data_IF_939440287074
#
_entry.id   IF_939440287074
#
_cell.length_a   1.000
_cell.length_b   1.000
_cell.length_c   1.000
_cell.angle_alpha   90.00
_cell.angle_beta   90.00
_cell.angle_gamma   90.00
#
_symmetry.space_group_name_H-M   'P 1'
#
loop_
_entity.id
_entity.type
_entity.pdbx_description
1 polymer ?
#
# COMPACT_ATOMS: atom_id res chain seq x y z
N UNK A 1 -20.52 -1.74 -0.53
CA UNK A 1 -20.37 -0.24 -0.21
C UNK A 1 -19.55 0.30 -1.63
N UNK A 2 -20.08 0.94 -1.84
CA UNK A 2 -19.26 1.86 -3.36
C UNK A 2 -17.76 2.45 -2.76
N UNK A 3 -17.12 2.13 -3.61
CA UNK A 3 -15.84 2.70 -3.24
C UNK A 3 -16.29 4.91 -3.25
N UNK A 4 -15.42 5.33 -2.24
CA UNK A 4 -15.98 6.93 -2.44
C UNK A 4 -15.15 7.71 -3.92
N UNK A 5 -16.02 8.76 -4.32
CA UNK A 5 -15.98 9.28 -5.36
C UNK A 5 -13.64 9.68 -5.56
N UNK A 6 -13.52 10.01 -4.62
CA UNK A 6 -12.01 10.21 -4.71
C UNK A 6 -10.93 8.97 -5.25
N UNK A 7 -12.04 7.50 -5.09
CA UNK A 7 -11.22 6.52 -5.27
C UNK A 7 -10.97 6.24 -7.11
N UNK A 8 -10.15 6.06 -7.85
CA UNK A 8 -10.63 5.28 -9.17
C UNK A 8 -9.40 4.14 -9.26
N UNK A 9 -10.00 3.07 -9.99
CA UNK A 9 -9.10 1.58 -10.51
C UNK A 9 -8.55 2.34 -11.81
N UNK A 10 -7.21 1.95 -12.03
CA UNK A 10 -6.75 1.82 -13.52
C UNK A 10 -5.37 0.48 -13.36
N UNK A 11 -6.01 0.34 -14.78
CA UNK A 11 -5.43 -0.85 -15.11
C UNK A 11 -3.99 -0.52 -16.39
N UNK A 12 -2.86 -1.19 -15.62
CA UNK A 12 -1.85 -0.79 -16.75
C UNK A 12 -1.54 -1.79 -17.59
N UNK A 13 -0.66 -1.93 -18.69
CA UNK A 13 -0.60 -3.03 -19.97
C UNK A 13 -0.07 -3.57 -19.47
N UNK A 14 0.21 -4.48 -18.55
CA UNK A 14 0.55 -5.27 -17.80
C UNK A 14 -0.36 -6.22 -16.81
N UNK A 15 -1.56 -5.84 -16.86
CA UNK A 15 -2.89 -6.46 -16.39
C UNK A 15 -2.91 -6.26 -14.88
N UNK A 16 -2.02 -5.18 -13.96
CA UNK A 16 -2.20 -4.88 -12.74
C UNK A 16 -2.72 -3.92 -12.78
N UNK A 17 -3.84 -4.07 -11.73
CA UNK A 17 -4.77 -2.93 -11.13
C UNK A 17 -4.41 -2.35 -10.22
N UNK A 18 -4.28 -0.93 -10.00
CA UNK A 18 -3.59 0.15 -9.58
C UNK A 18 -4.98 1.06 -9.02
N UNK A 19 -5.27 1.11 -7.45
CA UNK A 19 -6.47 1.94 -6.86
C UNK A 19 -5.64 3.38 -6.52
N UNK A 20 -5.90 4.32 -7.03
CA UNK A 20 -5.69 5.92 -6.65
C UNK A 20 -6.69 6.51 -5.88
N UNK A 21 -6.22 7.33 -4.95
CA UNK A 21 -7.26 8.45 -4.65
C UNK A 21 -6.23 10.07 -4.76
N UNK A 22 -7.15 10.93 -5.43
CA UNK A 22 -6.74 11.90 -5.92
C UNK A 22 -5.98 12.21 -7.42
N UNK A 23 -5.65 11.48 -7.73
CA UNK A 23 -4.36 10.66 -8.96
C UNK A 23 -3.13 10.19 -8.19
N UNK A 24 -3.19 10.00 -7.11
CA UNK A 24 -1.54 9.50 -6.28
C UNK A 24 -2.26 7.55 -5.86
N UNK A 25 -1.54 6.63 -6.51
CA UNK A 25 -1.44 5.37 -6.31
C UNK A 25 -2.05 5.37 -4.99
N UNK A 26 -2.71 4.35 -4.42
CA UNK A 26 -2.73 3.79 -2.33
C UNK A 26 -2.73 2.75 -2.58
N UNK A 27 -3.20 1.73 -3.49
CA UNK A 27 -2.86 0.35 -3.69
C UNK A 27 -2.57 0.13 -4.64
N UNK A 28 -2.36 -1.71 -5.02
CA UNK A 28 -2.35 -2.43 -6.04
C UNK A 28 -2.49 -3.72 -6.32
N UNK A 29 -3.28 -4.72 -7.11
CA UNK A 29 -4.02 -5.84 -7.25
C UNK A 29 -3.07 -6.17 -8.65
N UNK A 30 -2.75 -7.22 -8.04
CA UNK A 30 -1.61 -8.35 -9.51
C UNK A 30 -1.80 -9.56 -9.16
N UNK A 31 -1.58 -10.32 -10.43
CA UNK A 31 -1.18 -11.94 -10.00
C UNK A 31 0.18 -11.75 -10.13
N UNK A 32 0.44 -12.83 -9.01
CA UNK A 32 2.00 -13.80 -8.78
C UNK A 32 2.41 -14.87 -9.87
N UNK A 33 3.64 -14.84 -9.85
CA UNK A 33 4.28 -15.70 -10.81
C UNK A 33 4.64 -16.59 -10.15
N UNK A 34 3.35 -17.31 -9.28
CA UNK A 34 3.91 -18.59 -8.38
C UNK A 34 2.88 -19.32 -9.23
N UNK A 35 3.40 -20.67 -9.08
CA UNK A 35 2.67 -22.21 -9.94
C UNK A 35 1.12 -22.02 -9.34
N UNK A 36 0.74 -21.42 -8.57
CA UNK A 36 -1.11 -21.73 -8.21
C UNK A 36 -1.68 -20.43 -9.01
N UNK A 37 -1.16 -19.28 -9.33
CA UNK A 37 -2.11 -18.25 -9.55
C UNK A 37 -2.62 -16.73 -9.47
N UNK A 38 -1.58 -17.07 -7.94
CA UNK A 38 -2.91 -16.04 -6.61
C UNK A 38 -2.31 -14.93 -7.36
N UNK A 39 -3.45 -13.78 -6.50
CA UNK A 39 -3.38 -12.79 -6.43
C UNK A 39 -2.94 -12.11 -5.46
N UNK A 40 -2.34 -10.69 -5.30
CA UNK A 40 -1.20 -10.11 -4.67
C UNK A 40 -2.50 -9.08 -4.55
N UNK A 41 -2.72 -8.69 -3.37
CA UNK A 41 -3.04 -7.12 -2.47
C UNK A 41 -1.74 -6.01 -2.18
N UNK A 42 -1.44 -5.24 -2.63
CA UNK A 42 -0.23 -4.29 -1.91
C UNK A 42 -1.25 -3.13 -1.45
N UNK A 43 -1.37 -2.82 -0.23
CA UNK A 43 -2.02 -1.64 -0.20
C UNK A 43 -0.83 -0.11 0.69
N UNK A 44 -1.57 0.53 1.31
CA UNK A 44 -0.47 1.25 1.44
C UNK A 44 0.81 2.02 0.34
N UNK A 45 0.62 1.62 -1.00
CA UNK A 45 1.14 2.06 -2.11
C UNK A 45 1.73 3.76 -2.29
N UNK A 46 2.50 4.61 -1.87
CA UNK A 46 2.46 5.57 -2.95
C UNK A 46 3.19 5.46 -4.50
N UNK A 47 3.87 4.71 -4.76
CA UNK A 47 4.90 4.79 -5.65
C UNK A 47 4.94 3.23 -6.04
N UNK A 48 4.76 3.67 -7.91
CA UNK A 48 4.76 2.50 -8.49
C UNK A 48 6.52 1.19 -7.57
N UNK A 49 7.16 2.16 -7.58
CA UNK A 49 8.45 2.03 -6.70
C UNK A 49 8.64 0.94 -5.40
N UNK A 50 7.84 1.67 -4.84
CA UNK A 50 7.60 0.64 -3.32
C UNK A 50 8.09 -0.96 -3.32
N UNK A 51 8.90 -1.59 -3.28
CA UNK A 51 9.07 -2.51 -2.95
C UNK A 51 8.53 -3.23 -1.25
N UNK A 52 6.92 -3.27 -1.45
CA UNK A 52 6.44 -3.69 -0.24
C UNK A 52 6.04 -5.05 -0.57
N UNK A 53 6.57 -6.03 0.82
CA UNK A 53 6.05 -7.35 0.98
C UNK A 53 4.52 -7.51 0.37
N UNK A 54 3.70 -8.74 0.15
CA UNK A 54 2.13 -8.30 -0.17
C UNK A 54 1.97 -8.35 0.88
N UNK A 55 0.57 -7.60 1.16
CA UNK A 55 -0.19 -7.37 2.09
C UNK A 55 -1.21 -8.95 2.57
N UNK A 56 -1.84 -9.34 1.10
CA UNK A 56 -2.70 -10.38 1.28
C UNK A 56 -2.38 -11.06 0.12
N UNK A 57 -2.81 -12.48 0.00
CA UNK A 57 -2.65 -13.32 -1.19
C UNK A 57 -4.67 -13.40 -1.19
N UNK A 58 -4.68 -13.86 -2.52
CA UNK A 58 -5.87 -14.26 -3.32
C UNK A 58 -6.17 -14.96 -4.18
N UNK A 59 -7.18 -15.97 -4.25
CA UNK A 59 -7.41 -16.89 -5.43
C UNK A 59 -8.00 -16.52 -6.43
N UNK A 60 -8.43 -15.03 -6.55
CA UNK A 60 -8.74 -14.49 -7.71
C UNK A 60 -9.17 -12.81 -7.41
N UNK A 61 -8.88 -11.98 -8.34
CA UNK A 61 -8.28 -11.31 -8.78
C UNK A 61 -9.89 -10.21 -8.09
N UNK A 62 -11.01 -10.40 -8.31
CA UNK A 62 -12.06 -9.90 -7.84
C UNK A 62 -12.22 -10.25 -6.23
N UNK A 63 -11.83 -10.99 -5.54
CA UNK A 63 -12.09 -11.23 -4.41
C UNK A 63 -11.05 -9.96 -3.80
N UNK A 64 -9.43 -10.11 -4.63
CA UNK A 64 -8.63 -9.31 -3.89
C UNK A 64 -8.42 -7.43 -3.97
N UNK A 65 -9.43 -7.18 -5.57
CA UNK A 65 -10.09 -5.90 -5.38
C UNK A 65 -11.26 -5.68 -4.40
N UNK A 66 -11.95 -6.34 -4.23
CA UNK A 66 -12.90 -6.18 -3.09
C UNK A 66 -12.47 -5.98 -1.51
N UNK A 67 -11.42 -7.13 -1.42
CA UNK A 67 -10.56 -6.68 -0.39
C UNK A 67 -9.88 -5.34 -0.24
N UNK A 68 -9.06 -4.70 -0.93
CA UNK A 68 -8.54 -3.88 -1.05
C UNK A 68 -9.46 -2.57 -1.05
N UNK A 69 -10.56 -2.20 -2.11
CA UNK A 69 -11.92 -1.35 -1.93
C UNK A 69 -12.55 -1.16 -0.35
N UNK A 70 -12.75 -2.46 0.30
CA UNK A 70 -13.21 -2.44 2.31
C UNK A 70 -12.01 -1.82 2.76
N UNK A 71 -10.74 -1.85 2.55
CA UNK A 71 -9.89 -1.24 3.35
C UNK A 71 -9.69 -0.06 2.58
N UNK A 72 -9.76 0.45 1.81
CA UNK A 72 -9.98 2.30 0.89
C UNK A 72 -10.82 3.04 1.82
N UNK A 73 -12.12 2.19 1.79
CA UNK A 73 -13.56 2.76 2.72
C UNK A 73 -12.83 2.88 3.85
N UNK A 74 -12.42 1.96 4.54
CA UNK A 74 -12.23 1.83 6.29
C UNK A 74 -11.24 3.19 6.37
N UNK A 75 -10.46 3.72 5.59
CA UNK A 75 -9.17 4.31 5.49
C UNK A 75 -9.15 5.78 4.55
N UNK A 76 -10.70 6.21 4.03
CA UNK A 76 -10.89 6.99 3.56
C UNK A 76 -10.36 8.48 3.56
N UNK A 77 -10.54 8.66 4.66
CA UNK A 77 -10.60 10.09 5.13
C UNK A 77 -9.11 10.23 5.88
N UNK A 78 -8.41 9.40 6.43
CA UNK A 78 -6.65 8.90 6.42
C UNK A 78 -5.56 9.26 5.53
N UNK A 79 -6.34 8.79 4.28
CA UNK A 79 -5.77 8.86 3.14
C UNK A 79 -5.91 9.88 2.40
N UNK A 80 -6.90 10.42 2.01
CA UNK A 80 -7.45 11.84 1.50
C UNK A 80 -6.42 12.97 2.60
N UNK A 81 -6.49 12.80 3.68
CA UNK A 81 -5.29 13.83 4.67
C UNK A 81 -4.26 13.55 4.72
N UNK A 82 -3.87 12.27 4.25
CA UNK A 82 -2.26 11.71 4.04
C UNK A 82 -2.00 12.55 2.83
N UNK A 83 -2.15 12.86 1.63
CA UNK A 83 -2.26 13.32 0.52
C UNK A 83 -1.89 14.52 0.26
N UNK A 84 -3.00 15.17 1.39
CA UNK A 84 -3.32 16.88 1.33
C UNK A 84 -2.06 17.26 2.06
N UNK A 85 -1.79 16.26 3.07
CA UNK A 85 -0.58 17.16 4.49
C UNK A 85 0.94 16.77 3.90
N UNK A 86 0.82 15.77 2.75
CA UNK A 86 1.83 15.26 1.91
C UNK A 86 2.87 14.27 3.23
N UNK A 87 2.03 14.00 4.21
CA UNK A 87 2.87 13.14 5.81
C UNK A 87 3.23 12.10 5.19
N UNK A 88 3.23 11.37 3.54
CA UNK A 88 3.72 10.30 3.42
C UNK A 88 4.67 10.32 1.96
N UNK A 89 5.04 11.63 1.51
CA UNK A 89 6.15 11.88 0.92
C UNK A 89 7.36 11.18 2.25
N UNK A 90 7.77 10.26 2.90
CA UNK A 90 8.88 9.96 3.69
C UNK A 90 10.22 10.76 3.63
N UNK A 91 9.71 11.36 4.71
CA UNK A 91 10.96 12.24 5.31
C UNK A 91 11.76 10.95 5.44
N UNK A 92 12.94 10.49 5.39
CA UNK A 92 13.98 9.64 6.12
C UNK A 92 14.08 9.26 7.04
N UNK A 93 13.52 8.80 7.58
CA UNK A 93 13.29 8.60 9.56
C UNK A 93 15.02 8.52 9.48
N UNK A 94 15.68 9.11 9.95
CA UNK A 94 16.80 9.04 10.47
C UNK A 94 17.40 7.81 10.98
N UNK A 95 17.73 6.91 10.50
CA UNK A 95 18.49 5.76 10.59
C UNK A 95 19.10 5.70 12.09
N UNK A 96 18.23 5.65 13.32
CA UNK A 96 19.35 5.56 14.48
C UNK A 96 20.71 5.19 14.29
N UNK A 97 21.69 6.00 14.65
CA UNK A 97 22.93 5.63 14.18
C UNK A 97 23.35 4.68 15.21
N UNK A 98 24.59 4.13 14.95
CA UNK A 98 25.86 3.24 15.49
C UNK A 98 25.63 3.08 17.36
N UNK A 99 25.40 4.12 17.77
CA UNK A 99 25.86 4.49 19.11
C UNK A 99 24.23 4.76 19.35
N UNK A 100 23.10 5.56 18.81
CA UNK A 100 22.04 4.77 19.38
C UNK A 100 21.79 3.92 19.57
N UNK A 101 21.59 2.83 18.89
CA UNK A 101 21.42 1.51 19.07
C UNK A 101 22.79 0.78 19.92
N UNK A 102 23.18 1.42 20.20
CA UNK A 102 24.31 0.48 21.26
C UNK A 102 24.05 1.19 22.57
N UNK A 103 23.59 2.58 22.58
CA UNK A 103 23.38 2.83 24.20
C UNK A 103 21.38 2.35 24.52
N UNK A 104 20.69 2.19 23.65
CA UNK A 104 19.24 1.43 23.95
C UNK A 104 19.58 -0.07 24.09
N UNK A 105 20.50 -1.02 23.40
CA UNK A 105 20.60 -2.07 23.75
C UNK A 105 21.81 -2.03 25.98
N UNK A 106 22.27 -1.12 25.70
CA UNK A 106 22.65 -0.88 27.40
C UNK A 106 22.01 0.03 28.28
N UNK A 107 20.74 0.63 28.35
CA UNK A 107 19.84 1.04 29.02
C UNK A 107 18.68 -0.72 29.14
N UNK A 108 18.77 -1.24 28.14
CA UNK A 108 18.02 -2.93 28.39
C UNK A 108 18.02 -3.54 29.35
N UNK A 109 19.36 -3.80 30.01
CA UNK A 109 20.27 -4.50 30.98
C UNK A 109 20.75 -4.60 31.85
#
# INVERSE_FOLDING_TARGET
MPLPEHFAWDTDRWGKAWLRCQHTIVASVSKTVFPDGRWIANVNRHDQRTASYPHAYFRSQGSAMRSVERWACAHAARLVRELETGARRRLPEPRPNREEKRLARKMRG
#
